data_IF_145721481742
#
_entry.id   IF_145721481742
#
_cell.length_a   1.000
_cell.length_b   1.000
_cell.length_c   1.000
_cell.angle_alpha   90.00
_cell.angle_beta   90.00
_cell.angle_gamma   90.00
#
_symmetry.space_group_name_H-M   'P 1'
#
loop_
_entity.id
_entity.type
_entity.pdbx_description
1 polymer ?
#
# COMPACT_ATOMS: atom_id res chain seq x y z
N UNK A 1 16.77 24.50 -5.61
CA UNK A 1 16.05 22.90 -5.78
C UNK A 1 17.15 22.15 -5.47
N UNK A 2 17.28 21.54 -4.42
CA UNK A 2 18.32 20.34 -4.12
C UNK A 2 18.06 19.42 -4.51
N UNK A 3 19.21 18.38 -5.13
CA UNK A 3 18.76 17.32 -5.44
C UNK A 3 19.68 15.87 -4.99
N UNK A 4 19.51 14.99 -4.33
CA UNK A 4 20.51 14.29 -3.26
C UNK A 4 19.84 12.96 -3.31
N UNK A 5 20.77 12.01 -3.54
CA UNK A 5 20.40 10.49 -2.77
C UNK A 5 20.29 10.10 -1.26
N UNK A 6 20.61 11.64 -0.50
CA UNK A 6 20.25 10.92 1.05
C UNK A 6 20.32 12.58 1.59
N UNK A 7 19.16 12.56 2.51
CA UNK A 7 18.96 14.10 3.05
C UNK A 7 19.75 14.46 4.31
N UNK A 8 20.46 15.04 5.01
CA UNK A 8 20.82 15.34 6.08
C UNK A 8 19.69 15.61 7.12
N UNK A 9 20.56 15.68 8.39
CA UNK A 9 19.37 15.44 9.15
C UNK A 9 18.61 16.78 9.43
N UNK A 10 18.89 18.03 8.93
CA UNK A 10 18.06 18.99 8.89
C UNK A 10 16.79 19.58 7.83
N UNK A 11 17.77 18.69 6.32
CA UNK A 11 16.74 18.63 5.79
C UNK A 11 15.48 17.43 6.16
N UNK A 12 15.84 16.19 6.52
CA UNK A 12 14.53 15.67 6.95
C UNK A 12 14.36 16.10 7.77
N UNK A 13 14.44 16.47 8.86
CA UNK A 13 13.31 17.39 9.62
C UNK A 13 12.34 18.33 8.88
N UNK A 14 13.26 19.24 8.16
CA UNK A 14 12.10 19.98 7.14
C UNK A 14 11.21 19.23 6.34
N UNK A 15 11.16 18.07 5.96
CA UNK A 15 10.50 16.96 5.06
C UNK A 15 9.63 16.83 5.93
N UNK A 16 9.99 16.13 6.96
CA UNK A 16 9.03 15.43 8.29
C UNK A 16 7.69 16.76 8.77
N UNK A 17 8.27 18.11 8.64
CA UNK A 17 7.46 19.48 9.08
C UNK A 17 6.95 19.03 7.93
N UNK A 18 7.09 19.75 6.72
CA UNK A 18 6.39 19.48 5.75
C UNK A 18 5.32 18.52 5.16
N UNK A 19 5.49 17.11 5.81
CA UNK A 19 4.88 15.99 5.61
C UNK A 19 3.46 16.27 6.61
N UNK A 20 4.29 16.66 8.06
CA UNK A 20 3.03 17.14 8.80
C UNK A 20 1.85 18.13 8.15
N UNK A 21 2.78 19.12 7.54
CA UNK A 21 1.52 20.56 7.79
C UNK A 21 0.48 20.21 6.13
N UNK A 22 1.01 19.44 5.57
CA UNK A 22 0.56 18.74 3.99
C UNK A 22 -0.31 17.39 4.74
N UNK A 23 0.00 16.84 5.13
CA UNK A 23 -1.40 15.89 5.99
C UNK A 23 -2.31 16.01 6.55
N UNK A 24 -2.00 17.47 7.56
CA UNK A 24 -2.87 18.20 8.18
C UNK A 24 -4.07 18.56 7.35
N UNK A 25 -3.62 19.21 6.37
CA UNK A 25 -4.45 20.21 5.56
C UNK A 25 -5.26 19.71 4.57
N UNK A 26 -4.62 18.47 4.02
CA UNK A 26 -5.46 17.46 2.80
C UNK A 26 -6.09 16.40 3.50
N UNK A 27 -5.81 16.18 5.07
CA UNK A 27 -6.50 15.08 5.13
C UNK A 27 -5.45 13.51 4.78
N UNK A 28 -4.53 13.36 4.21
CA UNK A 28 -4.26 12.27 3.81
C UNK A 28 -2.64 12.73 3.66
N UNK A 29 -1.79 12.01 3.80
CA UNK A 29 -0.69 11.25 3.57
C UNK A 29 0.13 11.23 1.89
N UNK A 30 0.94 12.71 1.97
CA UNK A 30 1.78 12.81 0.39
C UNK A 30 2.58 11.60 0.46
N UNK A 31 2.94 10.71 1.31
CA UNK A 31 4.05 9.62 1.00
C UNK A 31 3.59 8.49 1.89
N UNK A 32 3.75 7.41 0.88
CA UNK A 32 3.23 5.98 1.50
C UNK A 32 4.40 5.46 2.61
N UNK A 33 4.74 4.41 2.95
CA UNK A 33 5.50 3.82 4.21
C UNK A 33 6.97 3.70 2.78
N UNK A 34 7.12 2.92 1.60
CA UNK A 34 8.26 2.98 1.41
C UNK A 34 9.06 4.70 1.18
N UNK A 35 8.47 5.38 0.73
CA UNK A 35 9.04 7.19 0.48
C UNK A 35 9.06 7.25 1.81
N UNK A 36 8.22 7.20 2.91
CA UNK A 36 8.94 7.53 4.53
C UNK A 36 10.15 6.78 5.15
N UNK A 37 10.36 5.22 4.57
CA UNK A 37 11.60 5.55 5.66
C UNK A 37 12.92 5.54 4.54
N UNK A 38 12.41 5.99 3.17
CA UNK A 38 13.84 6.37 2.46
C UNK A 38 14.37 8.23 2.79
N UNK A 39 13.19 8.37 3.33
CA UNK A 39 13.68 9.71 4.40
C UNK A 39 15.15 9.38 5.00
N UNK A 40 14.87 8.41 6.02
CA UNK A 40 16.44 8.15 6.42
C UNK A 40 17.60 7.15 6.17
N UNK A 41 16.87 6.50 4.86
CA UNK A 41 17.55 5.46 4.43
C UNK A 41 18.08 5.45 2.94
N UNK A 42 19.01 5.05 2.49
CA UNK A 42 19.20 4.80 1.08
C UNK A 42 17.80 4.03 0.18
N UNK A 43 17.86 4.45 -0.85
CA UNK A 43 16.67 3.69 -1.88
C UNK A 43 15.50 4.77 -2.95
N UNK A 44 15.90 6.30 -2.53
CA UNK A 44 15.62 7.30 -3.20
C UNK A 44 16.71 8.39 -3.46
N UNK A 45 15.63 9.07 -4.59
CA UNK A 45 16.72 10.61 -5.03
C UNK A 45 15.69 11.41 -4.42
N UNK A 46 16.23 12.47 -3.91
CA UNK A 46 15.20 13.57 -2.95
C UNK A 46 14.94 14.76 -3.83
N UNK A 47 14.10 15.54 -3.86
CA UNK A 47 14.23 16.54 -4.98
C UNK A 47 13.65 17.99 -3.92
N UNK A 48 14.41 18.36 -3.16
CA UNK A 48 13.90 19.66 -2.52
C UNK A 48 14.17 20.74 -2.69
N UNK A 49 12.70 21.64 -2.12
CA UNK A 49 12.74 22.68 -2.25
C UNK A 49 12.89 23.69 -0.76
N UNK A 50 14.05 24.04 -0.46
CA UNK A 50 14.24 24.92 0.98
C UNK A 50 12.92 25.92 1.12
N UNK A 51 12.89 26.36 2.73
CA UNK A 51 12.17 27.55 2.49
C UNK A 51 13.24 28.37 1.81
N UNK A 52 12.10 29.71 1.66
CA UNK A 52 12.92 31.01 1.29
C UNK A 52 13.61 31.83 2.42
N UNK A 53 14.56 32.07 2.33
CA UNK A 53 15.12 33.40 3.46
C UNK A 53 13.48 34.52 4.14
N UNK A 54 13.13 34.28 5.46
CA UNK A 54 11.78 35.24 5.89
C UNK A 54 11.00 34.70 5.56
N UNK A 55 11.01 33.62 4.88
CA UNK A 55 9.53 32.73 5.03
C UNK A 55 9.14 31.60 6.45
N UNK A 56 10.05 31.50 7.04
CA UNK A 56 10.10 30.50 8.21
C UNK A 56 8.89 30.41 9.34
N UNK A 57 8.35 32.10 9.17
CA UNK A 57 7.17 31.61 10.34
C UNK A 57 5.48 31.03 9.56
N UNK A 58 6.25 31.57 8.37
CA UNK A 58 4.66 30.59 7.33
C UNK A 58 4.34 29.08 7.27
N UNK A 59 6.08 29.00 7.26
CA UNK A 59 6.48 27.41 7.03
C UNK A 59 6.83 26.31 8.10
N UNK A 60 6.48 27.12 9.43
CA UNK A 60 7.06 26.75 10.87
C UNK A 60 8.77 25.35 10.53
N UNK A 61 9.23 25.85 9.95
CA UNK A 61 10.81 25.08 9.77
C UNK A 61 10.98 24.20 8.62
N UNK A 62 9.33 23.95 7.96
CA UNK A 62 9.15 23.25 7.09
C UNK A 62 9.64 23.70 5.54
N UNK A 63 10.36 22.87 4.57
CA UNK A 63 10.58 23.01 3.46
C UNK A 63 9.12 23.77 2.32
N UNK A 64 9.34 24.33 1.61
CA UNK A 64 8.47 24.68 0.76
C UNK A 64 7.83 23.45 -0.64
N UNK A 65 9.07 22.48 -1.05
CA UNK A 65 8.18 21.45 -1.17
C UNK A 65 9.18 20.09 -1.33
N UNK A 66 8.38 19.24 -1.68
CA UNK A 66 8.83 18.41 -1.64
C UNK A 66 8.93 16.88 -2.55
N UNK A 67 9.63 16.38 -3.59
CA UNK A 67 9.42 14.91 -3.80
C UNK A 67 10.60 13.95 -3.74
N UNK A 68 10.52 12.47 -4.23
CA UNK A 68 10.77 11.21 -4.24
C UNK A 68 10.81 10.61 -5.16
N UNK A 69 11.77 10.04 -5.94
CA UNK A 69 11.90 9.18 -6.85
C UNK A 69 12.76 7.53 -6.36
N UNK A 70 11.73 6.97 -6.19
CA UNK A 70 12.18 5.79 -5.62
C UNK A 70 12.85 4.56 -6.75
N UNK A 71 13.22 3.91 -6.31
CA UNK A 71 14.33 2.89 -7.45
C UNK A 71 13.37 2.52 -8.69
N UNK A 72 11.76 2.04 -8.05
CA UNK A 72 10.75 1.51 -9.00
C UNK A 72 9.90 2.64 -9.99
N UNK A 73 10.97 3.51 -9.81
CA UNK A 73 10.60 4.51 -10.49
C UNK A 73 9.10 5.78 -10.39
N UNK A 74 8.84 4.96 -8.80
CA UNK A 74 7.21 5.56 -8.30
C UNK A 74 8.12 7.33 -7.66
N UNK A 75 7.17 8.00 -7.92
CA UNK A 75 7.48 9.74 -7.72
C UNK A 75 6.32 9.83 -6.76
N UNK A 76 6.38 10.45 -5.53
CA UNK A 76 5.41 10.91 -4.60
C UNK A 76 6.21 12.71 -3.98
N UNK A 77 5.18 13.36 -4.02
CA UNK A 77 5.48 14.65 -3.91
C UNK A 77 4.48 15.54 -3.42
N UNK A 78 4.57 16.41 -2.40
CA UNK A 78 4.36 17.58 -1.89
C UNK A 78 4.53 19.06 -1.84
N UNK A 79 3.53 19.98 -1.46
CA UNK A 79 3.71 21.53 -1.95
C UNK A 79 3.07 22.15 -0.86
N UNK A 80 4.15 22.36 0.46
CA UNK A 80 3.46 23.33 1.34
C UNK A 80 1.68 24.20 0.95
N UNK A 81 1.00 24.36 1.51
CA UNK A 81 0.06 24.91 1.35
C UNK A 81 -0.10 26.07 1.34
N UNK A 82 0.52 26.90 1.96
CA UNK A 82 0.98 28.55 2.21
C UNK A 82 1.68 28.90 1.07
N UNK A 83 2.47 28.08 0.15
CA UNK A 83 3.63 28.07 -1.13
C UNK A 83 2.75 27.78 -2.42
N UNK A 84 1.84 27.03 -2.71
CA UNK A 84 0.96 26.29 -3.34
C UNK A 84 0.67 27.13 -4.90
N UNK A 85 0.80 26.99 -5.89
CA UNK A 85 0.10 27.80 -6.99
C UNK A 85 1.58 28.61 -7.52
N UNK A 86 2.70 28.65 -6.69
CA UNK A 86 3.91 29.61 -7.46
C UNK A 86 4.49 28.30 -8.16
N UNK A 87 4.61 27.80 -8.62
CA UNK A 87 5.51 26.80 -9.28
C UNK A 87 6.14 25.78 -9.08
N UNK A 88 6.07 25.53 -7.45
CA UNK A 88 7.22 24.50 -7.09
C UNK A 88 6.83 23.05 -7.29
N UNK A 89 5.17 22.55 -7.29
CA UNK A 89 5.07 21.15 -8.27
C UNK A 89 5.55 21.18 -9.48
N UNK A 90 5.19 22.25 -10.36
CA UNK A 90 6.01 22.14 -11.46
C UNK A 90 7.41 22.25 -11.53
N UNK A 91 8.18 22.81 -11.05
CA UNK A 91 9.39 22.54 -10.67
C UNK A 91 9.83 21.00 -10.61
N UNK A 92 9.45 20.38 -9.43
CA UNK A 92 9.38 18.85 -8.68
C UNK A 92 8.90 18.02 -10.14
N UNK A 93 8.19 18.18 -10.33
CA UNK A 93 7.64 17.16 -11.44
C UNK A 93 8.50 17.34 -12.75
N UNK A 94 8.80 18.38 -13.38
CA UNK A 94 9.88 18.44 -14.57
C UNK A 94 11.24 17.48 -14.19
N UNK A 95 11.75 18.15 -12.75
CA UNK A 95 13.09 17.78 -12.40
C UNK A 95 12.67 15.59 -11.99
N UNK A 96 11.73 15.64 -11.44
CA UNK A 96 11.08 13.80 -11.52
C UNK A 96 11.31 13.51 -13.00
N UNK A 97 10.13 13.78 -13.45
CA UNK A 97 10.05 13.42 -14.85
C UNK A 97 11.77 13.37 -16.07
N UNK A 98 12.44 14.45 -15.83
CA UNK A 98 13.97 14.49 -16.54
C UNK A 98 14.97 13.74 -15.63
N UNK A 99 14.98 12.96 -14.97
CA UNK A 99 15.57 12.01 -14.15
C UNK A 99 15.15 10.53 -14.23
N UNK A 100 13.57 10.69 -14.53
CA UNK A 100 13.19 9.06 -14.48
C UNK A 100 11.94 9.67 -15.41
N UNK A 101 11.90 9.00 -16.61
CA UNK A 101 11.00 9.80 -17.77
C UNK A 101 9.86 8.61 -18.08
N UNK A 102 9.82 7.31 -17.14
CA UNK A 102 8.92 6.77 -17.37
C UNK A 102 8.43 6.66 -15.72
N UNK A 103 8.50 7.85 -15.31
CA UNK A 103 8.28 7.56 -13.56
C UNK A 103 6.54 7.89 -13.46
N UNK A 104 6.20 6.71 -12.57
CA UNK A 104 4.73 6.83 -12.30
C UNK A 104 4.64 7.76 -10.74
N UNK A 105 3.89 9.02 -11.27
CA UNK A 105 3.85 10.03 -10.24
C UNK A 105 2.16 9.52 -9.27
N UNK A 106 2.18 9.18 -8.10
CA UNK A 106 0.89 9.10 -7.13
C UNK A 106 0.40 10.23 -6.53
N UNK A 107 -0.49 10.63 -7.05
CA UNK A 107 -1.78 11.33 -6.39
C UNK A 107 -2.74 10.48 -5.66
N UNK A 108 -1.66 10.79 -3.89
CA UNK A 108 -2.37 9.68 -2.62
C UNK A 108 -4.00 11.23 -2.25
N UNK A 109 -4.84 9.65 -2.35
CA UNK A 109 -6.25 10.42 -1.97
C UNK A 109 -6.85 11.47 -2.88
N UNK A 110 -6.55 10.63 -3.97
CA UNK A 110 -7.29 11.44 -5.35
C UNK A 110 -7.62 12.59 -5.51
N UNK A 111 -7.04 13.20 -4.99
CA UNK A 111 -7.05 14.57 -4.78
C UNK A 111 -7.48 15.29 -5.78
N UNK A 112 -8.72 16.27 -6.02
CA UNK A 112 -8.60 16.69 -7.26
C UNK A 112 -7.90 17.98 -7.80
N UNK A 113 -7.39 19.18 -6.62
CA UNK A 113 -6.57 19.89 -7.60
C UNK A 113 -4.88 19.02 -7.99
N UNK A 114 -4.77 17.78 -7.16
CA UNK A 114 -3.65 17.22 -7.37
C UNK A 114 -3.70 16.48 -8.93
N UNK A 115 -5.08 16.35 -9.12
CA UNK A 115 -5.33 15.01 -10.50
C UNK A 115 -5.46 16.38 -11.73
N UNK A 116 -5.99 17.24 -11.48
CA UNK A 116 -6.20 18.60 -12.19
C UNK A 116 -4.64 18.75 -12.65
N UNK A 117 -3.53 19.07 -12.18
CA UNK A 117 -2.44 19.58 -11.92
C UNK A 117 -1.51 18.73 -12.92
N UNK A 118 -1.07 17.45 -12.26
CA UNK A 118 -0.68 16.33 -13.17
C UNK A 118 -1.57 16.21 -14.75
N UNK A 119 -3.05 16.32 -14.91
CA UNK A 119 -3.52 15.90 -16.03
C UNK A 119 -2.97 17.14 -17.06
N UNK A 120 -3.43 18.53 -16.64
CA UNK A 120 -2.46 19.77 -17.01
C UNK A 120 -1.13 19.61 -17.80
N UNK A 121 -0.44 18.55 -16.92
CA UNK A 121 1.28 18.75 -17.24
C UNK A 121 1.27 17.53 -18.66
N UNK A 122 -0.31 17.15 -18.72
CA UNK A 122 -0.39 16.03 -19.78
C UNK A 122 0.03 14.20 -18.96
N UNK A 123 -0.33 14.02 -18.25
CA UNK A 123 0.09 12.81 -17.59
C UNK A 123 -1.34 12.08 -17.40
N UNK A 124 -1.35 10.91 -17.60
CA UNK A 124 -2.80 10.24 -17.94
C UNK A 124 -2.85 9.14 -16.96
N UNK A 125 -3.97 9.04 -16.23
CA UNK A 125 -4.22 7.68 -15.46
C UNK A 125 -3.81 6.32 -16.10
N UNK A 126 -2.83 5.41 -14.84
CA UNK A 126 -2.80 4.36 -15.09
C UNK A 126 -3.34 3.60 -14.42
N UNK A 127 -3.22 3.53 -13.17
CA UNK A 127 -3.46 2.96 -11.74
C UNK A 127 -4.54 3.64 -11.19
N UNK A 128 -5.35 3.13 -10.38
CA UNK A 128 -5.96 3.20 -9.03
C UNK A 128 -6.20 2.28 -8.21
N UNK A 129 -6.01 2.78 -6.94
CA UNK A 129 -5.58 1.56 -5.68
C UNK A 129 -6.46 2.16 -4.89
N UNK A 130 -7.20 1.29 -4.82
CA UNK A 130 -8.29 1.16 -3.46
C UNK A 130 -7.75 1.11 -2.23
N UNK A 131 -8.46 1.56 -1.29
CA UNK A 131 -8.16 1.23 -0.10
C UNK A 131 -9.61 1.23 0.51
N UNK A 132 -9.79 0.04 1.04
CA UNK A 132 -11.05 -0.84 1.67
C UNK A 132 -11.02 -1.03 3.07
N UNK A 133 -12.06 -0.80 4.14
CA UNK A 133 -12.01 -1.64 5.56
C UNK A 133 -13.70 -1.77 5.94
N UNK A 134 -13.39 -2.81 6.66
CA UNK A 134 -14.57 -3.65 6.78
C UNK A 134 -14.48 -3.46 8.99
N UNK A 135 -15.32 -2.63 9.56
CA UNK A 135 -15.79 -2.13 11.02
C UNK A 135 -16.45 -3.51 11.48
N UNK A 136 -15.39 -4.49 12.48
CA UNK A 136 -15.40 -5.71 12.85
C UNK A 136 -16.49 -4.79 14.46
N UNK A 137 -16.15 -4.05 15.01
CA UNK A 137 -16.60 -3.56 16.43
C UNK A 137 -17.84 -3.39 16.68
N UNK A 138 -18.76 -3.19 15.70
CA UNK A 138 -19.91 -2.79 15.53
C UNK A 138 -20.94 -3.92 14.58
N UNK A 139 -20.12 -5.06 14.48
CA UNK A 139 -20.77 -6.02 13.46
C UNK A 139 -21.47 -7.00 14.76
N UNK A 140 -22.20 -6.84 14.88
CA UNK A 140 -23.61 -7.77 15.48
C UNK A 140 -23.60 -8.93 15.01
N UNK A 141 -23.07 -8.94 13.90
CA UNK A 141 -22.38 -10.74 13.33
C UNK A 141 -21.66 -10.39 12.28
N UNK A 142 -20.84 -11.07 11.67
CA UNK A 142 -19.85 -11.48 10.21
C UNK A 142 -21.08 -12.80 9.48
N UNK A 143 -21.02 -12.44 8.23
CA UNK A 143 -21.49 -13.76 7.33
C UNK A 143 -21.21 -15.14 8.13
N UNK A 144 -21.63 -16.21 7.56
CA UNK A 144 -20.67 -17.36 8.21
C UNK A 144 -19.78 -17.80 6.61
N UNK A 145 -18.73 -18.37 7.53
CA UNK A 145 -17.75 -18.80 6.37
C UNK A 145 -18.27 -19.61 5.33
N UNK A 146 -18.34 -19.36 4.53
CA UNK A 146 -18.85 -19.56 2.98
C UNK A 146 -17.81 -21.27 2.41
N UNK A 147 -18.72 -22.25 2.67
CA UNK A 147 -18.07 -23.71 1.96
C UNK A 147 -17.08 -23.47 0.57
N UNK A 148 -15.46 -23.37 0.60
CA UNK A 148 -14.97 -23.61 -0.62
C UNK A 148 -15.62 -24.94 -1.89
N UNK A 149 -15.82 -24.91 -2.60
CA UNK A 149 -16.29 -25.81 -4.01
C UNK A 149 -15.32 -27.10 -4.05
N UNK A 150 -14.59 -27.27 -3.00
CA UNK A 150 -13.27 -28.54 -3.09
C UNK A 150 -13.38 -29.18 -2.06
N UNK A 151 -14.26 -30.77 -2.23
CA UNK A 151 -14.78 -31.15 -1.13
C UNK A 151 -12.97 -31.75 -0.47
N UNK A 152 -12.64 -31.78 0.96
CA UNK A 152 -11.65 -32.55 1.68
C UNK A 152 -10.23 -31.12 1.58
N UNK A 153 -11.17 -29.82 1.66
CA UNK A 153 -9.78 -28.71 1.86
C UNK A 153 -10.22 -28.71 3.31
N UNK A 154 -8.51 -28.42 3.52
CA UNK A 154 -8.50 -28.08 4.74
C UNK A 154 -7.25 -26.71 5.45
N UNK A 155 -7.98 -25.84 6.13
CA UNK A 155 -7.15 -24.92 6.88
C UNK A 155 -6.09 -25.28 8.07
N UNK A 156 -4.50 -24.67 7.72
CA UNK A 156 -3.85 -24.89 8.59
C UNK A 156 -3.11 -23.32 8.76
N UNK A 157 -1.98 -23.50 9.67
CA UNK A 157 -1.00 -22.52 9.78
C UNK A 157 -0.23 -22.58 8.84
N UNK A 158 0.74 -21.22 8.58
CA UNK A 158 2.08 -21.11 8.01
C UNK A 158 3.18 -22.06 9.05
N UNK A 159 3.79 -23.18 8.63
CA UNK A 159 4.94 -23.71 9.02
C UNK A 159 6.19 -23.13 7.89
N UNK A 160 7.01 -22.26 8.78
CA UNK A 160 8.38 -22.03 7.77
C UNK A 160 8.82 -23.12 6.61
N UNK A 161 9.43 -24.33 7.58
CA UNK A 161 10.08 -25.33 7.16
C UNK A 161 9.61 -26.29 6.42
N UNK A 162 8.02 -26.00 6.16
CA UNK A 162 7.13 -26.97 5.78
C UNK A 162 6.28 -26.56 4.36
N UNK A 163 6.23 -24.95 4.53
CA UNK A 163 5.68 -24.44 3.83
C UNK A 163 5.73 -23.58 2.92
N UNK A 164 7.14 -22.95 3.01
CA UNK A 164 7.63 -21.37 2.60
C UNK A 164 8.27 -21.70 1.02
N UNK A 165 8.40 -23.06 0.15
CA UNK A 165 8.73 -22.97 -1.15
C UNK A 165 7.13 -23.31 -1.69
N UNK A 166 6.24 -23.86 -0.75
CA UNK A 166 4.97 -23.97 -1.76
C UNK A 166 4.24 -22.54 -1.46
N UNK A 167 5.01 -21.88 -0.65
CA UNK A 167 3.57 -20.41 -0.73
C UNK A 167 4.52 -19.92 -1.81
N UNK A 168 5.79 -19.84 -1.95
CA UNK A 168 6.17 -18.55 -3.15
C UNK A 168 5.96 -19.27 -4.33
N UNK A 169 5.77 -20.53 -4.81
CA UNK A 169 5.05 -21.08 -5.86
C UNK A 169 3.92 -20.24 -6.03
N UNK A 170 2.58 -21.00 -5.20
CA UNK A 170 1.73 -20.70 -5.23
C UNK A 170 1.42 -18.91 -5.14
N UNK A 171 2.15 -18.39 -4.66
CA UNK A 171 2.31 -16.53 -4.63
C UNK A 171 2.65 -16.43 -5.96
N UNK A 172 3.85 -16.72 -6.73
CA UNK A 172 3.95 -16.15 -8.01
C UNK A 172 3.18 -16.56 -9.37
N UNK A 173 2.38 -18.33 -8.90
CA UNK A 173 1.00 -18.54 -9.64
C UNK A 173 0.03 -17.58 -10.05
N UNK A 174 -0.48 -16.99 -8.24
CA UNK A 174 -1.33 -16.30 -8.31
C UNK A 174 -1.50 -14.79 -8.77
N UNK A 175 -0.17 -14.35 -8.73
CA UNK A 175 0.16 -12.78 -8.69
C UNK A 175 1.08 -12.82 -10.16
N UNK A 176 1.08 -13.74 -10.93
CA UNK A 176 1.67 -13.07 -12.66
C UNK A 176 2.04 -12.79 -13.40
N UNK A 177 0.77 -12.12 -13.01
CA UNK A 177 0.61 -10.24 -14.28
C UNK A 177 1.24 -9.27 -13.05
N UNK A 178 1.03 -9.99 -11.75
CA UNK A 178 1.46 -8.24 -11.10
C UNK A 178 3.20 -8.54 -10.46
N UNK A 179 3.61 -7.49 -11.40
CA UNK A 179 5.17 -7.46 -11.16
C UNK A 179 5.76 -8.00 -10.00
N UNK A 180 5.17 -6.69 -8.93
CA UNK A 180 5.76 -7.09 -7.38
C UNK A 180 5.61 -8.00 -6.50
N UNK A 181 4.56 -8.33 -6.80
CA UNK A 181 3.79 -9.43 -5.89
C UNK A 181 4.20 -10.80 -6.22
N UNK A 182 4.28 -11.36 -8.06
CA UNK A 182 4.51 -11.82 -8.60
C UNK A 182 5.96 -12.27 -7.87
N UNK A 183 6.84 -11.78 -8.00
CA UNK A 183 8.29 -11.84 -8.09
C UNK A 183 8.97 -11.66 -6.77
N UNK A 184 8.09 -12.31 -5.28
CA UNK A 184 8.68 -12.66 -4.40
C UNK A 184 9.00 -14.22 -4.35
N UNK A 185 10.61 -13.88 -3.82
CA UNK A 185 11.49 -15.50 -3.84
C UNK A 185 11.37 -15.38 -1.77
N UNK A 186 11.96 -16.87 -1.99
CA UNK A 186 11.84 -17.18 -0.72
C UNK A 186 12.97 -16.45 0.50
N UNK A 187 13.89 -15.48 0.10
CA UNK A 187 14.55 -14.80 0.81
C UNK A 187 13.63 -13.59 1.18
N UNK A 188 12.85 -12.95 0.17
CA UNK A 188 11.88 -11.84 0.96
C UNK A 188 10.67 -12.68 1.47
N UNK A 189 10.28 -13.62 1.48
CA UNK A 189 9.58 -14.57 2.02
C UNK A 189 9.95 -14.78 3.77
N UNK A 190 11.44 -14.85 3.73
CA UNK A 190 12.07 -15.00 5.21
C UNK A 190 12.35 -13.94 5.95
N UNK A 191 12.39 -12.64 5.07
CA UNK A 191 12.29 -11.54 5.85
C UNK A 191 11.15 -11.01 6.32
N UNK A 192 10.18 -10.85 5.58
CA UNK A 192 8.85 -10.96 6.25
C UNK A 192 8.11 -11.72 7.24
N UNK A 193 8.77 -13.10 7.38
CA UNK A 193 8.23 -13.62 8.53
C UNK A 193 9.03 -13.68 9.71
N UNK A 194 10.44 -12.81 9.75
CA UNK A 194 11.20 -12.71 10.65
C UNK A 194 10.73 -11.14 11.09
N UNK A 195 9.85 -10.19 10.46
CA UNK A 195 9.27 -9.52 11.08
C UNK A 195 8.76 -8.91 12.36
N UNK A 196 8.58 -7.92 13.01
CA UNK A 196 7.68 -8.31 14.48
C UNK A 196 6.41 -8.45 14.61
N UNK A 197 5.88 -7.90 13.83
CA UNK A 197 4.33 -8.45 13.20
C UNK A 197 3.84 -9.60 12.72
N UNK A 198 4.71 -10.54 12.37
CA UNK A 198 4.14 -11.77 11.63
C UNK A 198 3.89 -12.87 12.72
N UNK A 199 2.65 -13.25 13.04
CA UNK A 199 2.28 -14.48 13.43
C UNK A 199 1.70 -15.81 12.59
N UNK A 200 2.37 -16.77 12.47
CA UNK A 200 2.45 -17.89 12.25
C UNK A 200 0.90 -18.18 11.47
N UNK A 201 -0.01 -18.14 12.85
CA UNK A 201 -1.08 -18.47 13.01
C UNK A 201 -2.08 -16.88 11.79
N UNK A 202 -1.51 -16.39 11.51
CA UNK A 202 -2.33 -14.87 10.92
C UNK A 202 -1.90 -15.31 9.31
N UNK A 203 -1.04 -16.44 8.64
CA UNK A 203 -0.82 -16.82 7.75
C UNK A 203 -1.27 -18.10 7.11
N UNK A 204 -2.61 -18.10 6.88
CA UNK A 204 -3.61 -19.39 6.69
C UNK A 204 -3.65 -19.88 5.61
N UNK A 205 -3.77 -21.42 5.51
CA UNK A 205 -3.05 -22.00 4.25
C UNK A 205 -4.36 -22.94 4.03
N UNK A 206 -4.98 -22.71 3.10
CA UNK A 206 -5.54 -23.74 2.14
C UNK A 206 -5.30 -25.08 1.54
N UNK A 207 -5.16 -26.16 2.09
CA UNK A 207 -4.81 -27.20 1.17
C UNK A 207 -5.84 -28.52 1.37
N UNK A 208 -5.47 -29.41 -0.24
CA UNK A 208 -6.12 -29.90 -0.41
C UNK A 208 -5.13 -31.77 -0.76
N UNK A 209 -4.91 -32.80 0.43
CA UNK A 209 -3.80 -33.58 0.41
C UNK A 209 -2.35 -33.37 0.22
N UNK A 210 -2.31 -32.37 1.41
CA UNK A 210 -1.29 -31.44 1.37
C UNK A 210 -0.92 -30.69 0.64
N UNK A 211 -1.31 -30.51 -0.63
CA UNK A 211 -1.52 -29.55 -1.79
C UNK A 211 -1.67 -28.49 -1.49
N UNK A 212 -0.88 -27.10 -1.47
CA UNK A 212 -1.30 -25.98 -1.28
C UNK A 212 -2.21 -25.20 -1.91
N UNK A 213 -3.53 -25.12 -1.78
CA UNK A 213 -4.48 -24.37 -3.23
C UNK A 213 -4.78 -23.09 -2.68
N UNK A 214 -4.15 -22.13 -2.16
CA UNK A 214 -4.76 -20.67 -1.50
C UNK A 214 -4.20 -20.27 -0.13
N UNK A 215 -4.12 -19.03 0.15
CA UNK A 215 -3.58 -18.39 1.30
C UNK A 215 -4.20 -17.02 1.63
N UNK A 216 -4.37 -16.67 2.99
CA UNK A 216 -4.60 -15.40 3.35
C UNK A 216 -3.70 -14.77 4.25
N UNK A 217 -2.53 -14.16 3.82
CA UNK A 217 -1.73 -13.30 4.96
C UNK A 217 -2.11 -12.76 5.46
N UNK A 218 -2.34 -11.91 6.81
CA UNK A 218 -2.80 -10.80 7.58
C UNK A 218 -1.39 -10.25 8.52
N UNK A 219 -1.73 -8.42 8.46
CA UNK A 219 -0.67 -8.13 9.22
C UNK A 219 -1.56 -7.06 10.36
N UNK A 220 -1.07 -7.45 11.32
CA UNK A 220 -1.53 -6.90 12.90
C UNK A 220 -0.09 -5.98 12.80
N UNK A 221 -0.23 -4.62 12.82
CA UNK A 221 -0.08 -3.69 13.80
C UNK A 221 -0.52 -3.26 15.15
N UNK A 222 1.53 -3.67 16.07
CA UNK A 222 0.87 -3.41 17.42
C UNK A 222 -0.13 -1.99 17.89
N UNK A 223 -1.52 -2.41 18.74
CA UNK A 223 -2.14 -1.03 19.26
C UNK A 223 -0.75 -0.32 19.83
N UNK A 224 -1.35 0.73 19.59
CA UNK A 224 -0.57 2.05 20.10
C UNK A 224 -1.42 3.43 21.16
N UNK A 225 -1.35 2.70 21.93
CA UNK A 225 -2.43 3.43 23.28
C UNK A 225 -3.87 3.15 23.12
N UNK A 226 -4.54 4.38 23.05
CA UNK A 226 -6.56 4.03 22.93
C UNK A 226 -6.44 3.93 21.63
N UNK A 227 -6.34 3.80 20.37
CA UNK A 227 -6.26 3.57 18.89
C UNK A 227 -6.35 2.37 18.45
N UNK A 228 -7.74 2.21 17.64
CA UNK A 228 -8.19 0.80 17.60
C UNK A 228 -7.42 0.24 16.90
N UNK A 229 -7.47 -1.33 17.33
CA UNK A 229 -6.41 -2.34 16.98
C UNK A 229 -6.91 -2.88 15.62
N UNK A 230 -6.17 -2.24 14.39
CA UNK A 230 -6.12 -2.91 13.00
C UNK A 230 -5.45 -3.89 12.56
N UNK A 231 -6.01 -4.09 11.69
CA UNK A 231 -5.65 -5.34 10.51
C UNK A 231 -5.18 -5.51 9.63
N UNK A 232 -4.20 -5.70 8.71
CA UNK A 232 -4.24 -5.40 6.99
C UNK A 232 -4.55 -6.84 6.44
N UNK A 233 -5.51 -7.24 5.73
CA UNK A 233 -5.73 -8.25 4.41
C UNK A 233 -4.74 -8.08 3.80
N UNK A 234 -3.24 -8.51 4.43
CA UNK A 234 -1.90 -7.95 3.09
C UNK A 234 -1.85 -8.75 2.04
N UNK A 235 -2.34 -10.27 2.24
CA UNK A 235 -2.27 -10.90 0.91
C UNK A 235 -3.05 -12.19 0.85
N UNK A 236 -3.91 -11.86 -0.47
CA UNK A 236 -4.75 -13.06 -0.54
C UNK A 236 -4.53 -13.72 -1.89
N UNK A 237 -4.22 -14.75 -1.75
CA UNK A 237 -3.72 -15.21 -3.54
C UNK A 237 -4.24 -17.47 -3.55
N UNK A 238 -4.87 -17.28 -4.42
CA UNK A 238 -5.46 -18.94 -4.93
C UNK A 238 -4.74 -19.77 -6.16
N UNK A 239 -4.41 -20.36 -6.00
CA UNK A 239 -3.30 -21.27 -7.19
C UNK A 239 -4.77 -21.01 -8.30
N UNK A 240 -3.75 -20.89 -9.67
CA UNK A 240 -4.98 -20.65 -10.94
C UNK A 240 -6.03 -22.30 -10.99
N UNK A 241 -5.38 -23.66 -10.55
CA UNK A 241 -6.55 -25.05 -10.54
C UNK A 241 -7.55 -24.62 -9.48
N UNK A 242 -7.25 -23.59 -8.30
CA UNK A 242 -8.08 -23.36 -7.28
C UNK A 242 -9.06 -22.07 -6.98
N UNK A 243 -8.84 -21.40 -8.46
CA UNK A 243 -9.47 -20.06 -8.65
C UNK A 243 -10.93 -20.42 -9.14
N UNK A 244 -12.22 -19.42 -8.56
CA UNK A 244 -13.44 -19.50 -9.14
C UNK A 244 -14.42 -20.50 -8.35
N UNK A 245 -13.46 -21.43 -7.54
CA UNK A 245 -14.00 -22.37 -6.14
C UNK A 245 -14.52 -21.94 -4.75
N UNK A 246 -14.41 -20.75 -4.62
CA UNK A 246 -14.43 -20.29 -3.51
C UNK A 246 -13.45 -20.34 -2.62
N UNK A 247 -12.55 -20.63 -2.51
CA UNK A 247 -11.30 -20.93 -1.76
C UNK A 247 -10.87 -19.78 -1.02
N UNK A 248 -10.92 -18.68 -1.93
CA UNK A 248 -10.54 -17.17 -1.23
C UNK A 248 -11.47 -17.10 -0.22
N UNK A 249 -12.64 -16.67 -0.62
CA UNK A 249 -13.73 -16.49 0.48
C UNK A 249 -13.99 -17.29 1.65
N UNK A 250 -13.41 -18.64 1.64
CA UNK A 250 -13.38 -19.58 2.67
C UNK A 250 -12.20 -19.03 3.45
N UNK A 251 -11.02 -18.88 3.11
CA UNK A 251 -9.71 -18.06 3.95
C UNK A 251 -10.29 -16.55 4.51
N UNK A 252 -10.58 -15.90 3.31
CA UNK A 252 -11.31 -14.82 4.21
C UNK A 252 -11.99 -14.82 5.05
N UNK A 253 -13.21 -15.50 5.11
CA UNK A 253 -14.08 -15.61 5.98
C UNK A 253 -13.58 -15.97 7.28
N UNK A 254 -12.61 -16.96 7.26
CA UNK A 254 -11.68 -17.75 8.61
C UNK A 254 -11.12 -16.71 9.15
N UNK A 255 -10.54 -16.08 8.16
CA UNK A 255 -9.36 -14.63 8.95
C UNK A 255 -10.38 -13.79 9.86
N UNK A 256 -11.47 -13.43 8.86
CA UNK A 256 -12.02 -12.35 9.73
C UNK A 256 -12.49 -12.81 10.80
N UNK A 257 -13.69 -14.06 10.75
CA UNK A 257 -13.89 -14.16 11.92
C UNK A 257 -12.78 -15.02 13.06
N UNK A 258 -11.67 -15.27 12.79
CA UNK A 258 -10.14 -14.96 13.89
C UNK A 258 -9.63 -13.46 14.19
N UNK A 259 -9.63 -12.61 13.42
CA UNK A 259 -9.32 -11.07 13.98
C UNK A 259 -10.38 -10.82 14.85
N UNK A 260 -12.17 -11.04 14.15
CA UNK A 260 -13.27 -10.60 15.53
C UNK A 260 -12.88 -11.18 17.10
N UNK A 261 -12.64 -12.55 17.02
CA UNK A 261 -12.77 -13.23 18.06
C UNK A 261 -11.34 -12.94 18.60
N UNK A 262 -10.25 -12.16 18.09
CA UNK A 262 -9.00 -11.93 18.68
C UNK A 262 -8.83 -10.40 19.51
N UNK A 263 -10.21 -9.23 18.81
CA UNK A 263 -10.29 -8.16 19.57
C UNK A 263 -9.92 -7.34 18.11
N UNK A 264 -9.72 -8.18 17.20
CA UNK A 264 -9.39 -6.62 16.09
C UNK A 264 -10.50 -5.90 15.65
N UNK A 265 -10.38 -4.39 15.63
CA UNK A 265 -11.68 -3.42 15.42
C UNK A 265 -12.21 -2.96 14.41
N UNK A 266 -10.93 -3.12 13.59
CA UNK A 266 -10.98 -2.68 11.58
C UNK A 266 -9.97 -3.75 11.29
N UNK A 267 -10.56 -4.40 9.75
CA UNK A 267 -9.92 -4.24 9.13
C UNK A 267 -9.48 -3.62 7.40
N UNK A 268 -8.42 -3.95 7.23
CA UNK A 268 -7.92 -2.82 5.85
C UNK A 268 -7.26 -3.65 4.86
N UNK A 269 -7.72 -3.32 3.38
CA UNK A 269 -6.89 -3.92 2.24
C UNK A 269 -6.40 -3.04 1.20
N UNK A 270 -5.74 -3.22 0.51
CA UNK A 270 -5.64 -2.35 -1.24
C UNK A 270 -5.58 -3.62 -2.07
N UNK A 271 -6.34 -2.85 -2.83
CA UNK A 271 -6.70 -3.20 -4.22
C UNK A 271 -6.89 -2.50 -5.78
N UNK A 272 -6.38 -3.00 -6.33
CA UNK A 272 -6.50 -2.26 -7.86
C UNK A 272 -7.94 -2.16 -8.13
N UNK A 273 -8.45 -1.06 -8.76
CA UNK A 273 -9.57 -1.02 -8.93
C UNK A 273 -10.29 -2.17 -10.09
N UNK A 274 -9.43 -2.24 -11.49
CA UNK A 274 -9.75 -3.04 -12.26
C UNK A 274 -9.87 -4.35 -11.91
N UNK A 275 -9.27 -4.83 -10.15
CA UNK A 275 -9.54 -6.32 -9.90
C UNK A 275 -10.79 -6.55 -9.65
N UNK A 276 -11.91 -6.27 -10.14
CA UNK A 276 -13.67 -6.94 -9.94
C UNK A 276 -13.95 -7.65 -9.42
N UNK A 277 -13.14 -8.87 -10.10
CA UNK A 277 -13.72 -10.40 -9.05
C UNK A 277 -13.09 -10.11 -7.37
N UNK A 278 -12.00 -9.47 -7.27
CA UNK A 278 -11.97 -9.33 -5.67
C UNK A 278 -12.30 -8.16 -4.79
N UNK A 279 -13.17 -7.43 -5.78
CA UNK A 279 -13.40 -6.07 -5.61
C UNK A 279 -15.34 -6.66 -5.11
N UNK A 280 -15.42 -7.23 -5.65
CA UNK A 280 -16.66 -8.04 -5.62
C UNK A 280 -16.96 -9.18 -4.48
N UNK A 281 -16.27 -10.10 -4.57
CA UNK A 281 -15.48 -10.76 -2.82
C UNK A 281 -15.63 -9.40 -1.73
N UNK A 282 -14.71 -8.76 -1.63
CA UNK A 282 -14.49 -7.58 -0.44
C UNK A 282 -15.76 -7.28 -0.24
N UNK A 283 -16.53 -6.71 -1.41
CA UNK A 283 -17.83 -5.90 -0.75
C UNK A 283 -18.98 -7.25 -0.29
N UNK A 284 -19.08 -8.35 -0.48
CA UNK A 284 -19.79 -9.63 0.13
C UNK A 284 -19.50 -9.81 1.17
N UNK A 285 -18.49 -9.30 2.04
CA UNK A 285 -18.29 -9.11 3.31
C UNK A 285 -18.14 -7.99 3.91
N UNK A 286 -18.67 -7.11 3.20
CA UNK A 286 -19.25 -5.83 3.70
C UNK A 286 -18.00 -4.31 3.83
N UNK A 287 -17.00 -4.70 2.89
CA UNK A 287 -16.00 -4.03 2.96
C UNK A 287 -16.24 -2.53 2.31
N UNK A 288 -15.70 -2.03 2.52
CA UNK A 288 -16.69 -0.43 2.17
C UNK A 288 -15.14 0.64 1.81
N UNK A 289 -15.48 1.41 0.58
CA UNK A 289 -14.10 2.04 -0.09
C UNK A 289 -14.34 3.17 1.01
N UNK A 290 -12.71 3.43 2.09
CA UNK A 290 -12.29 4.46 2.65
C UNK A 290 -11.19 5.12 2.19
N UNK A 291 -10.67 5.01 0.66
CA UNK A 291 -9.29 5.96 0.02
C UNK A 291 -9.11 5.62 -1.12
N UNK A 292 -8.49 6.24 -2.52
CA UNK A 292 -8.43 5.93 -3.38
C UNK A 292 -6.75 6.41 -3.81
N UNK A 293 -5.90 6.19 -3.80
CA UNK A 293 -4.58 6.47 -4.86
C UNK A 293 -4.25 6.27 -5.95
N UNK A 294 -4.08 7.42 -6.77
CA UNK A 294 -4.16 7.45 -8.35
C UNK A 294 -2.68 7.41 -9.16
N UNK A 295 -2.19 6.25 -9.39
CA UNK A 295 -1.16 6.98 -10.30
C UNK A 295 -1.45 7.15 -11.71
N UNK A 296 -0.31 8.11 -12.15
CA UNK A 296 -0.12 8.81 -13.47
C UNK A 296 1.45 8.40 -14.06
N UNK A 297 1.37 8.63 -15.40
CA UNK A 297 2.09 8.73 -16.51
C UNK A 297 2.36 9.77 -17.47
N UNK A 298 3.22 9.88 -18.16
CA UNK A 298 3.35 10.21 -19.32
C UNK A 298 2.84 9.29 -20.59
N UNK A 299 2.07 9.49 -21.27
CA UNK A 299 1.43 8.64 -22.33
C UNK A 299 3.19 8.22 -22.98
N UNK A 300 3.00 7.10 -23.75
CA UNK A 300 4.11 6.36 -24.39
C UNK A 300 4.27 7.18 -25.46
N UNK A 301 5.73 7.74 -25.93
CA UNK A 301 6.03 8.34 -27.17
C UNK A 301 5.82 7.09 -28.41
N UNK A 302 4.64 7.27 -28.95
CA UNK A 302 4.35 6.79 -30.34
C UNK A 302 5.20 6.22 -31.32
#
# INVERSE_FOLDING_TARGET
>A
MIMSDALSSEERDSVEALLEATSRYDGVSALDEPARLALSGPGARHLLIPAEEGAERDLAGAASAYASILPDGTVQGMVHPSVRRQGHGTALLRAALSARPDAGVWAHGALDPALEFLAAKGLEVTRRLLTLHLDLAGATSLPPVPEARIQGLELDSFVAERDADAWVQVNAQAFADHPEQGALTREDLDRRTAEPWFDPEDLMLARKNGELLGFVWVKREPAAGSEPVVAELYVVGTAPQAQGKGVAGHLIGAALHRLRDTGVQRVELYVEADNTAALELYRRWGFELAAEDVQLRLPEAG
#
